data_IF_313198556822
#
_entry.id   IF_313198556822
#
_cell.length_a   1.000
_cell.length_b   1.000
_cell.length_c   1.000
_cell.angle_alpha   90.00
_cell.angle_beta   90.00
_cell.angle_gamma   90.00
#
_symmetry.space_group_name_H-M   'P 1'
#
loop_
_entity.id
_entity.type
_entity.pdbx_description
1 polymer ?
#
# COMPACT_ATOMS: atom_id res chain seq x y z
N UNK A 1 -8.54 0.85 21.65
CA UNK A 1 -7.13 1.42 20.53
C UNK A 1 -7.60 2.50 21.30
N UNK A 2 -5.98 3.27 21.50
CA UNK A 2 -6.00 4.65 21.92
C UNK A 2 -5.75 5.80 21.25
N UNK A 3 -6.13 5.46 19.90
CA UNK A 3 -6.28 7.03 18.80
C UNK A 3 -7.38 6.88 18.28
N UNK A 4 -7.84 8.22 17.78
CA UNK A 4 -9.34 8.13 17.05
C UNK A 4 -9.61 7.30 15.94
N UNK A 5 -8.33 7.51 15.04
CA UNK A 5 -8.18 7.29 13.57
C UNK A 5 -8.46 5.43 13.79
N UNK A 6 -8.50 4.83 14.72
CA UNK A 6 -8.59 3.69 14.93
C UNK A 6 -9.83 3.29 15.42
N UNK A 7 -10.48 3.90 16.36
CA UNK A 7 -11.87 3.56 16.35
C UNK A 7 -12.72 4.01 15.48
N UNK A 8 -12.39 5.39 14.49
CA UNK A 8 -13.30 5.47 13.44
C UNK A 8 -13.38 4.36 12.49
N UNK A 9 -12.13 3.83 12.19
CA UNK A 9 -11.86 2.60 11.60
C UNK A 9 -12.79 1.24 11.68
N UNK A 10 -13.02 1.19 12.86
CA UNK A 10 -13.64 0.06 13.60
C UNK A 10 -15.34 0.72 13.40
N UNK A 11 -15.44 1.74 13.87
CA UNK A 11 -17.28 1.99 13.60
C UNK A 11 -17.36 1.85 12.09
N UNK A 12 -16.57 2.76 11.24
CA UNK A 12 -16.80 2.46 9.87
C UNK A 12 -17.13 1.16 9.16
N UNK A 13 -16.76 -0.30 10.16
CA UNK A 13 -16.59 -1.35 9.44
C UNK A 13 -15.83 -1.52 8.50
N UNK A 14 -14.51 -0.49 8.68
CA UNK A 14 -12.81 -0.47 7.92
C UNK A 14 -12.37 -1.94 8.02
N UNK A 15 -12.36 -2.51 9.38
CA UNK A 15 -11.84 -3.71 9.73
C UNK A 15 -12.94 -5.00 10.37
N UNK A 16 -12.85 -6.30 9.34
CA UNK A 16 -13.85 -6.82 10.05
C UNK A 16 -12.96 -8.16 10.23
N UNK A 17 -13.67 -9.02 11.72
CA UNK A 17 -12.65 -9.64 12.45
C UNK A 17 -13.86 -11.12 12.58
N UNK A 18 -13.13 -12.07 12.27
CA UNK A 18 -14.24 -13.42 12.83
C UNK A 18 -13.03 -14.64 13.19
N UNK A 19 -13.74 -15.66 14.08
CA UNK A 19 -12.76 -16.70 14.34
C UNK A 19 -12.61 -17.53 13.47
N UNK A 20 -13.16 -17.16 12.21
CA UNK A 20 -13.52 -18.38 11.03
C UNK A 20 -13.36 -17.90 9.62
N UNK A 21 -12.98 -18.42 9.01
CA UNK A 21 -12.75 -17.96 7.39
C UNK A 21 -14.39 -17.70 6.82
N UNK A 22 -14.87 -18.26 7.10
CA UNK A 22 -16.49 -18.92 6.56
C UNK A 22 -17.22 -17.26 6.82
N UNK A 23 -17.16 -17.11 8.70
CA UNK A 23 -17.45 -16.39 9.13
C UNK A 23 -17.20 -14.37 8.13
N UNK A 24 -15.93 -14.76 7.92
CA UNK A 24 -15.16 -13.53 7.47
C UNK A 24 -15.11 -12.96 6.50
N UNK A 25 -16.02 -13.84 5.14
CA UNK A 25 -15.96 -14.03 4.08
C UNK A 25 -17.07 -13.28 4.03
N UNK A 26 -18.54 -13.90 4.68
CA UNK A 26 -19.77 -12.66 4.79
C UNK A 26 -19.85 -11.56 5.54
N UNK A 27 -19.09 -11.61 6.84
CA UNK A 27 -19.01 -10.03 7.01
C UNK A 27 -18.05 -9.37 5.68
N UNK A 28 -17.17 -9.98 5.17
CA UNK A 28 -16.84 -8.77 3.78
C UNK A 28 -17.49 -8.84 2.45
N UNK A 29 -18.15 -8.80 2.70
CA UNK A 29 -18.95 -9.64 1.23
C UNK A 29 -17.94 -10.59 0.08
N UNK A 30 -17.34 -11.60 1.04
CA UNK A 30 -16.59 -11.92 -0.32
C UNK A 30 -17.02 -13.96 -0.12
N UNK A 31 -17.04 -14.26 -1.64
CA UNK A 31 -17.19 -15.62 -1.99
C UNK A 31 -16.53 -16.19 -0.89
N UNK A 32 -17.33 -17.10 -0.25
CA UNK A 32 -16.94 -17.82 1.22
C UNK A 32 -16.12 -18.89 0.36
N UNK A 33 -16.04 -19.97 -0.96
CA UNK A 33 -15.59 -21.41 -1.22
C UNK A 33 -14.03 -20.27 -1.71
N UNK A 34 -14.49 -19.79 -2.78
CA UNK A 34 -12.70 -18.51 -3.15
C UNK A 34 -12.38 -17.80 -2.06
N UNK A 35 -12.33 -17.66 -0.91
CA UNK A 35 -11.81 -17.35 0.22
C UNK A 35 -11.22 -18.41 0.48
N UNK A 36 -11.66 -19.39 1.34
CA UNK A 36 -11.04 -20.82 1.86
C UNK A 36 -9.87 -21.18 1.05
N UNK A 37 -10.58 -21.51 -0.43
CA UNK A 37 -9.92 -22.13 -1.32
C UNK A 37 -8.16 -21.15 -1.45
N UNK A 38 -8.53 -20.30 -2.08
CA UNK A 38 -7.27 -19.44 -1.75
C UNK A 38 -6.25 -19.53 -0.21
N UNK A 39 -6.99 -19.27 0.95
CA UNK A 39 -5.94 -19.94 2.28
C UNK A 39 -5.25 -20.95 2.10
N UNK A 40 -6.48 -22.00 1.70
CA UNK A 40 -5.61 -23.32 1.73
C UNK A 40 -4.47 -23.03 0.46
N UNK A 41 -4.70 -22.53 -0.64
CA UNK A 41 -3.49 -22.07 -1.51
C UNK A 41 -1.76 -21.41 -1.00
N UNK A 42 -2.70 -20.29 0.00
CA UNK A 42 -1.23 -19.50 0.57
C UNK A 42 -0.69 -20.44 1.40
N UNK A 43 -1.36 -21.34 1.76
CA UNK A 43 -0.90 -22.62 3.15
C UNK A 43 0.22 -23.41 1.93
N UNK A 44 -0.21 -24.13 1.33
CA UNK A 44 0.50 -24.69 0.04
C UNK A 44 2.11 -24.12 -0.13
N UNK A 45 1.48 -23.22 -0.62
CA UNK A 45 3.23 -22.12 -1.09
C UNK A 45 3.82 -21.22 0.09
N UNK A 46 3.04 -21.84 1.18
CA UNK A 46 4.37 -20.97 2.60
C UNK A 46 4.86 -22.51 2.82
N UNK A 47 4.54 -24.11 2.48
CA UNK A 47 4.87 -25.23 2.54
C UNK A 47 5.83 -25.30 1.74
N UNK A 48 6.33 -24.48 0.45
CA UNK A 48 7.02 -24.62 -0.94
C UNK A 48 6.83 -26.12 -1.73
N UNK A 49 5.51 -26.16 -1.27
CA UNK A 49 4.86 -27.64 -1.90
C UNK A 49 4.20 -27.01 -3.62
N UNK A 50 4.21 -25.65 -3.30
CA UNK A 50 3.68 -25.21 -5.10
C UNK A 50 4.79 -23.56 -5.04
N UNK A 51 4.53 -23.04 -6.52
CA UNK A 51 5.19 -21.85 -6.91
C UNK A 51 4.19 -21.29 -6.72
N UNK A 52 3.96 -19.47 -6.11
CA UNK A 52 2.73 -18.63 -6.63
C UNK A 52 2.82 -18.41 -7.76
N UNK A 53 1.60 -18.33 -8.91
CA UNK A 53 1.26 -17.93 -10.09
C UNK A 53 1.69 -16.42 -10.47
N UNK A 54 1.66 -15.69 -9.75
CA UNK A 54 2.19 -14.13 -9.65
C UNK A 54 3.67 -14.06 -9.53
N UNK A 55 4.58 -15.07 -9.11
CA UNK A 55 5.82 -14.74 -8.85
C UNK A 55 6.29 -14.47 -7.17
N UNK A 56 5.08 -14.45 -6.27
CA UNK A 56 5.34 -14.04 -4.69
C UNK A 56 5.78 -15.47 -4.22
N UNK A 57 7.05 -14.99 -3.41
CA UNK A 57 7.36 -15.56 -2.87
C UNK A 57 6.55 -15.60 -0.82
N UNK A 58 5.81 -16.52 -0.79
CA UNK A 58 5.22 -16.84 0.71
C UNK A 58 5.89 -17.61 1.53
N UNK A 59 7.41 -18.72 1.39
CA UNK A 59 7.70 -19.89 2.02
C UNK A 59 8.60 -18.83 3.40
N UNK A 60 8.64 -17.99 3.32
CA UNK A 60 8.83 -16.39 4.59
C UNK A 60 8.01 -15.80 5.29
N UNK A 61 6.76 -16.07 4.68
CA UNK A 61 5.03 -15.35 5.46
C UNK A 61 4.57 -16.29 6.63
N UNK A 62 3.78 -16.21 7.58
CA UNK A 62 3.90 -16.80 8.70
C UNK A 62 2.40 -17.23 8.50
N UNK A 63 1.80 -18.57 8.65
CA UNK A 63 0.53 -18.94 8.69
C UNK A 63 -0.53 -17.82 8.93
N UNK A 64 -1.63 -18.07 8.65
CA UNK A 64 -2.57 -17.03 9.20
C UNK A 64 -3.23 -18.19 10.65
N UNK A 65 -3.64 -17.16 11.63
CA UNK A 65 -4.11 -17.66 12.87
C UNK A 65 -5.56 -16.75 13.43
N UNK A 66 -6.36 -17.66 14.00
CA UNK A 66 -7.39 -16.60 14.14
C UNK A 66 -7.26 -15.78 15.10
N UNK A 67 -7.79 -15.14 15.68
CA UNK A 67 -9.01 -14.12 15.05
C UNK A 67 -8.60 -14.06 13.28
N UNK A 68 -8.95 -13.80 12.58
CA UNK A 68 -8.44 -13.47 11.50
C UNK A 68 -9.40 -11.94 10.89
N UNK A 69 -8.64 -11.47 10.06
CA UNK A 69 -9.29 -9.77 9.74
C UNK A 69 -9.33 -9.70 8.12
N UNK A 70 -10.28 -8.83 8.05
CA UNK A 70 -10.23 -8.41 6.48
C UNK A 70 -10.87 -6.76 6.75
N UNK A 71 -9.67 -5.95 5.32
CA UNK A 71 -10.17 -4.69 5.25
C UNK A 71 -10.19 -4.20 3.73
N UNK A 72 -10.83 -3.91 3.31
CA UNK A 72 -11.48 -3.21 1.92
C UNK A 72 -10.47 -2.50 1.32
N UNK A 73 -9.20 -2.66 0.82
CA UNK A 73 -8.43 -2.12 -0.05
C UNK A 73 -9.02 -1.57 -1.66
N UNK A 74 -9.16 -0.11 -1.80
CA UNK A 74 -9.51 0.50 -2.52
C UNK A 74 -8.56 1.66 -3.54
N UNK A 75 -8.14 1.94 -4.41
CA UNK A 75 -7.82 2.79 -5.01
C UNK A 75 -7.98 4.33 -4.07
N UNK A 76 -6.52 5.40 -3.87
CA UNK A 76 -7.04 6.48 -3.39
C UNK A 76 -6.10 7.41 -4.50
N UNK A 77 -6.67 8.75 -4.63
CA UNK A 77 -5.68 9.59 -4.93
C UNK A 77 -4.51 10.08 -4.21
N UNK A 78 -3.01 9.44 -4.40
CA UNK A 78 -2.13 9.55 -3.10
C UNK A 78 -1.48 10.51 -3.66
N UNK A 79 -1.14 10.79 -4.58
CA UNK A 79 0.21 11.79 -4.76
C UNK A 79 0.03 12.30 -6.27
N UNK A 80 0.72 13.52 -6.47
CA UNK A 80 0.31 14.22 -7.70
C UNK A 80 1.99 14.26 -8.14
N UNK A 81 3.07 13.95 -9.33
CA UNK A 81 4.07 13.69 -9.82
C UNK A 81 4.29 15.01 -10.15
N UNK A 82 4.18 16.05 -10.31
CA UNK A 82 3.85 17.63 -10.37
C UNK A 82 4.39 18.38 -9.49
N UNK A 83 4.88 19.51 -9.83
CA UNK A 83 4.87 20.27 -9.03
C UNK A 83 6.30 21.38 -9.84
N UNK A 84 6.83 22.84 -8.59
CA UNK A 84 7.48 23.22 -9.05
C UNK A 84 8.98 22.88 -9.87
N UNK A 85 9.73 23.07 -10.93
CA UNK A 85 11.11 22.65 -10.84
C UNK A 85 11.75 23.56 -9.89
N UNK A 86 12.74 22.71 -9.84
CA UNK A 86 13.76 22.38 -8.59
C UNK A 86 15.30 22.21 -8.68
N UNK A 87 16.36 22.92 -8.63
CA UNK A 87 17.56 22.70 -8.42
C UNK A 87 18.02 21.92 -7.40
N UNK A 88 19.61 21.46 -7.21
CA UNK A 88 19.74 20.01 -6.51
C UNK A 88 19.95 21.20 -4.76
N UNK A 89 19.51 22.30 -4.64
CA UNK A 89 19.30 22.83 -3.47
C UNK A 89 18.18 23.25 -3.03
N UNK A 90 17.11 22.91 -4.41
CA UNK A 90 15.76 23.38 -3.96
C UNK A 90 15.28 24.59 -4.09
N UNK A 91 16.10 25.54 -4.94
CA UNK A 91 15.96 26.42 -5.41
C UNK A 91 15.07 26.40 -6.80
N UNK A 92 13.49 26.81 -6.61
CA UNK A 92 12.61 27.30 -7.65
C UNK A 92 13.23 27.30 -8.82
N UNK A 93 12.91 26.86 -10.34
CA UNK A 93 13.67 27.69 -11.33
C UNK A 93 12.57 28.04 -12.39
N UNK A 94 13.52 28.95 -13.12
CA UNK A 94 12.44 29.96 -13.98
C UNK A 94 12.18 29.15 -15.12
N UNK A 95 11.34 29.45 -15.97
CA UNK A 95 11.47 28.64 -17.85
C UNK A 95 12.48 28.64 -18.35
N UNK A 96 13.75 29.64 -17.75
CA UNK A 96 14.63 29.38 -18.67
C UNK A 96 15.44 28.34 -17.89
N UNK A 97 15.53 28.25 -16.84
CA UNK A 97 16.39 27.56 -15.95
C UNK A 97 17.24 27.80 -14.68
N UNK A 98 16.90 29.18 -14.75
CA UNK A 98 17.51 29.37 -13.72
C UNK A 98 16.78 29.92 -12.87
N UNK A 99 17.68 29.94 -11.60
CA UNK A 99 17.23 29.98 -10.46
C UNK A 99 16.73 31.02 -9.29
N UNK A 100 15.74 30.73 -8.95
CA UNK A 100 15.24 32.39 -8.30
C UNK A 100 15.78 32.02 -6.69
N UNK A 101 16.72 33.01 -6.43
CA UNK A 101 17.57 32.63 -5.14
C UNK A 101 16.85 32.63 -3.91
N UNK A 102 15.82 32.96 -3.83
CA UNK A 102 14.74 33.29 -2.46
C UNK A 102 13.76 32.82 -2.52
N UNK A 103 13.76 31.35 -3.36
CA UNK A 103 12.12 30.79 -3.28
C UNK A 103 13.02 29.13 -3.85
N UNK A 104 12.03 28.57 -2.74
CA UNK A 104 12.72 26.84 -2.90
C UNK A 104 10.90 26.04 -2.52
N UNK A 105 11.42 24.93 -2.70
CA UNK A 105 10.14 23.90 -2.61
C UNK A 105 10.66 22.76 -2.42
N UNK A 106 9.86 21.73 -1.79
CA UNK A 106 10.59 20.48 -1.32
C UNK A 106 9.25 19.61 -0.91
N UNK A 107 9.28 17.94 -0.90
CA UNK A 107 8.39 16.90 -0.65
C UNK A 107 7.71 17.26 -2.00
N UNK A 108 6.07 17.21 -1.63
CA UNK A 108 5.37 17.20 -2.70
C UNK A 108 4.74 18.29 -3.84
N UNK A 109 5.13 19.70 -3.14
CA UNK A 109 5.39 20.89 -4.18
C UNK A 109 6.32 20.63 -5.10
N UNK A 110 7.82 20.00 -4.60
CA UNK A 110 8.26 19.90 -6.08
C UNK A 110 8.28 19.41 -6.68
N UNK A 111 8.76 19.16 -8.24
CA UNK A 111 8.61 18.26 -9.47
C UNK A 111 9.24 17.28 -8.82
N UNK A 112 8.39 15.70 -8.93
CA UNK A 112 9.41 14.36 -8.41
C UNK A 112 10.51 14.67 -9.20
N UNK A 113 11.60 14.79 -8.41
CA UNK A 113 12.66 14.49 -8.84
C UNK A 113 13.39 13.52 -9.16
N UNK A 114 12.36 12.23 -9.75
CA UNK A 114 13.13 10.79 -10.02
C UNK A 114 14.11 11.25 -11.47
N UNK A 115 14.19 12.18 -11.70
CA UNK A 115 14.86 12.12 -12.99
C UNK A 115 16.72 12.33 -11.67
N UNK A 116 16.57 13.10 -11.12
CA UNK A 116 18.30 12.16 -9.74
C UNK A 116 18.47 11.19 -9.32
N UNK A 117 17.01 10.29 -9.30
CA UNK A 117 17.06 9.19 -8.70
C UNK A 117 17.28 7.88 -9.68
N UNK A 118 17.28 8.69 -10.87
CA UNK A 118 17.24 7.18 -11.99
C UNK A 118 18.40 7.49 -12.86
N UNK A 119 19.04 8.54 -13.04
CA UNK A 119 20.05 8.28 -13.42
C UNK A 119 21.23 7.58 -12.78
N UNK A 120 20.89 6.28 -13.06
CA UNK A 120 22.09 5.40 -12.57
C UNK A 120 23.30 5.04 -13.58
N UNK A 121 24.56 5.13 -13.25
CA UNK A 121 25.78 4.77 -14.68
C UNK A 121 25.25 3.94 -15.62
#
# INVERSE_FOLDING_TARGET
>A
LEFDDYRDALEARAVMQAEDIATLAAEAGIDARGLASTVAEVESLQRAERSDRFGRDFTRTRALRAPFFAVKVTGALFHTQGGLAVNGEGHVLREDGSPLPNVFAGGGAARNAARLCWRRR
#
